data_IF_455341512588
#
_entry.id   IF_455341512588
#
_cell.length_a   1.000
_cell.length_b   1.000
_cell.length_c   1.000
_cell.angle_alpha   90.00
_cell.angle_beta   90.00
_cell.angle_gamma   90.00
#
_symmetry.space_group_name_H-M   'P 1'
#
loop_
_entity.id
_entity.type
_entity.pdbx_description
1 polymer ?
#
# COMPACT_ATOMS: atom_id res chain seq x y z
N UNK A 1 4.75 -62.73 87.23
CA UNK A 1 3.87 -62.38 86.22
C UNK A 1 4.09 -61.29 85.20
N UNK A 2 3.16 -61.87 84.00
CA UNK A 2 3.29 -61.40 83.01
C UNK A 2 3.91 -59.86 82.43
N UNK A 3 4.89 -59.74 81.34
CA UNK A 3 4.63 -60.43 79.97
C UNK A 3 5.84 -59.39 78.96
N UNK A 4 6.14 -60.42 78.29
CA UNK A 4 7.15 -60.50 77.23
C UNK A 4 6.83 -58.96 75.83
N UNK A 5 7.93 -58.71 75.65
CA UNK A 5 8.08 -58.19 74.57
C UNK A 5 8.60 -56.47 73.89
N UNK A 6 9.47 -56.48 73.44
CA UNK A 6 10.32 -56.86 72.36
C UNK A 6 11.16 -55.53 71.81
N UNK A 7 12.35 -55.93 71.85
CA UNK A 7 13.55 -54.79 71.59
C UNK A 7 13.40 -54.61 70.16
N UNK A 8 13.50 -53.47 69.07
CA UNK A 8 13.96 -52.62 68.09
C UNK A 8 14.54 -51.53 68.03
N UNK A 9 16.15 -51.84 68.14
CA UNK A 9 17.13 -50.69 67.70
C UNK A 9 16.55 -50.60 66.37
N UNK A 10 16.69 -49.49 66.19
CA UNK A 10 17.51 -48.57 64.94
C UNK A 10 17.68 -46.83 64.89
N UNK A 11 18.78 -46.24 65.55
CA UNK A 11 19.85 -45.77 64.64
C UNK A 11 19.01 -44.65 63.69
N UNK A 12 19.15 -43.16 64.51
CA UNK A 12 18.98 -41.16 63.85
C UNK A 12 19.29 -41.87 62.13
N UNK A 13 18.28 -41.40 61.40
CA UNK A 13 18.98 -40.18 60.27
C UNK A 13 18.00 -39.06 60.58
N UNK A 14 18.92 -37.65 60.46
CA UNK A 14 18.17 -36.56 60.10
C UNK A 14 17.38 -36.09 59.08
N UNK A 15 16.53 -36.07 58.73
CA UNK A 15 15.66 -35.46 57.21
C UNK A 15 15.74 -34.00 57.81
N UNK A 16 16.64 -33.30 56.76
CA UNK A 16 16.45 -31.73 56.01
C UNK A 16 15.73 -31.82 55.59
N UNK A 17 14.46 -31.07 55.68
CA UNK A 17 13.50 -30.38 55.10
C UNK A 17 14.04 -29.56 54.00
N UNK A 18 14.44 -30.05 52.87
CA UNK A 18 14.63 -29.08 51.82
C UNK A 18 12.97 -28.47 51.19
N UNK A 19 12.93 -26.79 51.29
CA UNK A 19 11.85 -26.46 51.18
C UNK A 19 12.14 -26.16 49.88
N UNK A 20 11.49 -26.61 48.63
CA UNK A 20 11.18 -26.57 47.19
C UNK A 20 10.42 -25.46 46.89
N UNK A 21 10.49 -24.17 47.00
CA UNK A 21 9.83 -23.09 46.92
C UNK A 21 9.70 -23.19 45.22
N UNK A 22 8.66 -23.79 44.51
CA UNK A 22 8.35 -24.26 43.12
C UNK A 22 8.09 -22.52 42.54
N UNK A 23 8.62 -21.86 41.61
CA UNK A 23 8.46 -20.82 40.96
C UNK A 23 7.36 -21.16 40.42
N UNK A 24 6.75 -21.08 39.73
CA UNK A 24 5.88 -21.21 38.72
C UNK A 24 5.77 -20.04 38.17
N UNK A 25 7.02 -19.74 36.95
CA UNK A 25 6.93 -18.58 35.73
C UNK A 25 5.68 -18.88 34.82
N UNK A 26 5.25 -18.08 35.55
CA UNK A 26 4.08 -17.26 34.48
C UNK A 26 4.78 -16.84 33.15
N UNK A 27 5.18 -17.94 31.84
CA UNK A 27 5.33 -17.73 30.72
C UNK A 27 4.14 -16.97 30.32
N UNK A 28 4.19 -15.67 30.25
CA UNK A 28 3.05 -15.05 29.19
C UNK A 28 3.50 -15.33 27.68
N UNK A 29 2.99 -15.88 27.15
CA UNK A 29 3.12 -16.23 25.66
C UNK A 29 3.75 -14.79 25.16
N UNK A 30 4.78 -14.36 24.20
CA UNK A 30 5.30 -13.10 23.74
C UNK A 30 3.67 -13.08 22.84
N UNK A 31 2.88 -11.84 22.45
CA UNK A 31 1.57 -11.29 21.95
C UNK A 31 2.56 -11.68 20.59
N UNK A 32 2.07 -12.88 19.67
CA UNK A 32 2.93 -12.87 18.49
C UNK A 32 2.25 -12.06 17.62
N UNK A 33 3.47 -11.34 17.12
CA UNK A 33 2.56 -9.84 16.28
C UNK A 33 2.67 -10.00 14.84
N UNK A 34 1.97 -10.47 14.62
CA UNK A 34 2.14 -11.17 12.75
C UNK A 34 2.11 -9.84 12.24
N UNK A 35 2.94 -9.56 11.30
CA UNK A 35 3.48 -8.50 10.40
C UNK A 35 3.55 -8.68 8.96
N UNK A 36 3.19 -8.10 8.27
CA UNK A 36 3.11 -8.34 6.35
C UNK A 36 3.22 -7.01 5.94
N UNK A 37 4.30 -6.68 4.63
CA UNK A 37 4.60 -5.39 4.43
C UNK A 37 3.56 -5.72 3.37
N UNK A 38 2.36 -5.08 2.50
CA UNK A 38 2.37 -4.96 1.33
C UNK A 38 3.19 -4.24 -0.10
N UNK A 39 4.10 -4.78 -0.40
CA UNK A 39 5.31 -4.23 -1.26
C UNK A 39 5.04 -3.70 -2.86
N UNK A 40 3.74 -5.16 -3.35
CA UNK A 40 2.70 -4.04 -4.21
C UNK A 40 1.88 -4.54 -4.67
N UNK A 41 0.70 -4.15 -5.45
CA UNK A 41 0.96 -2.61 -5.28
C UNK A 41 1.09 -1.76 -3.90
N UNK A 42 1.60 -0.68 -4.17
CA UNK A 42 1.66 0.63 -3.29
C UNK A 42 1.03 0.60 -2.12
N UNK A 43 0.72 0.61 -0.95
CA UNK A 43 -0.17 0.41 -0.04
C UNK A 43 -1.02 1.98 -0.14
N UNK A 44 -1.73 1.77 0.32
CA UNK A 44 -2.67 3.44 0.84
C UNK A 44 -1.99 4.00 2.19
N UNK A 45 -1.40 3.19 2.59
CA UNK A 45 -1.05 3.75 4.29
C UNK A 45 0.48 3.35 4.05
N UNK A 46 1.51 4.59 4.74
CA UNK A 46 2.35 4.31 4.68
C UNK A 46 3.05 3.37 5.89
N UNK A 47 3.60 2.44 6.07
CA UNK A 47 3.74 1.51 6.49
C UNK A 47 5.08 0.84 7.56
N UNK A 48 5.52 1.06 8.89
CA UNK A 48 6.38 1.37 9.46
C UNK A 48 7.43 -0.50 8.72
N UNK A 49 8.39 -0.40 9.45
CA UNK A 49 9.35 -2.03 9.58
C UNK A 49 8.88 -3.23 9.99
N UNK A 50 7.60 -3.23 10.03
CA UNK A 50 7.21 -4.27 10.14
C UNK A 50 5.59 -4.18 9.40
N UNK A 51 5.33 -3.53 9.39
CA UNK A 51 4.25 -3.57 8.58
C UNK A 51 2.99 -2.71 8.95
N UNK A 52 2.67 -2.14 10.27
CA UNK A 52 1.94 -1.30 10.84
C UNK A 52 1.20 -0.03 9.96
N UNK A 53 0.46 0.22 9.80
CA UNK A 53 -0.53 -0.42 10.48
C UNK A 53 -1.51 -1.24 9.62
N UNK A 54 -2.10 -2.63 10.27
CA UNK A 54 -2.74 -3.52 9.54
C UNK A 54 -3.58 -4.08 10.20
N UNK A 55 -3.92 -3.88 11.64
CA UNK A 55 -4.69 -4.90 12.65
C UNK A 55 -6.53 -4.64 12.54
N UNK A 56 -6.79 -3.39 11.57
CA UNK A 56 -8.33 -2.82 12.21
C UNK A 56 -8.86 -3.39 10.45
N UNK A 57 -9.42 -4.03 10.27
CA UNK A 57 -9.98 -3.63 8.90
C UNK A 57 -11.13 -2.71 8.32
N UNK A 58 -11.20 -2.64 7.25
CA UNK A 58 -10.92 -3.72 6.25
C UNK A 58 -9.98 -3.32 5.82
N UNK A 59 -8.57 -2.30 6.14
CA UNK A 59 -7.20 -2.06 5.26
C UNK A 59 -5.90 -1.65 6.59
N UNK A 60 -6.25 -1.56 7.77
CA UNK A 60 -5.09 -1.44 8.92
C UNK A 60 -5.61 0.19 8.47
N UNK A 61 -6.15 0.56 9.87
CA UNK A 61 -5.91 2.32 9.97
C UNK A 61 -5.58 2.51 11.94
N UNK A 62 -5.37 1.78 12.39
CA UNK A 62 -5.18 1.92 13.54
C UNK A 62 -4.50 2.87 14.34
N UNK A 63 -3.78 3.52 13.49
CA UNK A 63 -2.64 4.74 13.66
C UNK A 63 -1.26 4.28 13.69
N UNK A 64 -0.38 5.66 13.74
CA UNK A 64 0.89 5.30 13.27
C UNK A 64 1.36 5.28 11.63
N UNK A 65 0.62 4.81 10.80
CA UNK A 65 0.44 5.39 9.40
C UNK A 65 0.03 6.68 9.03
N UNK A 66 0.42 7.27 7.68
CA UNK A 66 -0.19 8.36 7.00
C UNK A 66 -0.79 7.89 5.67
N UNK A 67 -1.98 8.23 5.15
CA UNK A 67 -2.54 7.74 4.01
C UNK A 67 -1.31 8.66 2.84
N UNK A 68 -0.72 7.52 1.77
CA UNK A 68 0.14 7.85 1.37
C UNK A 68 -0.06 8.60 -0.14
N UNK A 69 -1.53 8.76 -0.66
CA UNK A 69 -1.64 9.23 -1.81
C UNK A 69 -1.69 8.56 -2.98
N UNK A 70 -0.91 7.32 -3.39
CA UNK A 70 -0.29 6.64 -4.28
C UNK A 70 -1.99 6.00 -5.24
N UNK A 71 -1.54 5.46 -6.29
CA UNK A 71 -2.38 5.14 -6.66
C UNK A 71 -2.02 4.10 -8.08
N UNK A 72 -1.90 3.20 -7.97
CA UNK A 72 -1.55 2.21 -8.97
C UNK A 72 -2.14 1.89 -10.39
N UNK A 73 -1.73 2.12 -11.63
CA UNK A 73 -2.66 1.82 -12.94
C UNK A 73 -1.90 0.93 -13.27
N UNK A 74 -3.54 0.14 -13.46
CA UNK A 74 -3.53 -1.37 -14.82
C UNK A 74 -5.04 -1.22 -15.38
N UNK A 75 -5.20 -2.26 -16.40
CA UNK A 75 -6.14 -2.72 -17.08
C UNK A 75 -7.07 -3.66 -17.00
N UNK A 76 -7.96 -3.49 -17.25
CA UNK A 76 -9.18 -4.72 -16.90
C UNK A 76 -8.52 -5.90 -17.77
N UNK A 77 -9.16 -6.63 -17.07
CA UNK A 77 -8.21 -8.10 -17.33
C UNK A 77 -6.76 -8.35 -17.47
N UNK A 78 -6.13 -7.41 -16.66
CA UNK A 78 -4.56 -8.01 -16.51
C UNK A 78 -4.11 -8.54 -15.42
N UNK A 79 -3.36 -9.33 -15.69
CA UNK A 79 -2.88 -10.19 -14.34
C UNK A 79 -1.46 -9.85 -13.61
N UNK A 80 -1.78 -8.94 -12.47
CA UNK A 80 -1.16 -7.94 -11.69
C UNK A 80 -0.02 -8.98 -10.40
N UNK A 81 0.38 -8.72 -10.57
CA UNK A 81 1.39 -8.49 -9.60
C UNK A 81 0.77 -8.49 -8.19
N UNK A 82 0.85 -9.01 -7.03
CA UNK A 82 0.82 -8.86 -5.56
C UNK A 82 1.67 -9.46 -4.89
N UNK A 83 2.87 -8.51 -4.27
CA UNK A 83 3.78 -8.78 -3.34
C UNK A 83 3.85 -8.21 -1.99
N UNK A 84 3.69 -9.21 -1.03
CA UNK A 84 4.20 -9.13 0.28
C UNK A 84 5.46 -9.82 0.98
N UNK A 85 5.58 -9.10 1.97
CA UNK A 85 7.05 -9.70 2.79
C UNK A 85 6.27 -9.92 4.01
N UNK A 86 6.26 -10.61 4.60
CA UNK A 86 5.83 -11.23 5.91
C UNK A 86 7.03 -11.28 6.71
N UNK A 87 6.97 -10.30 7.56
CA UNK A 87 7.93 -10.10 8.27
C UNK A 87 8.34 -10.46 9.68
N UNK A 88 7.20 -11.37 10.27
CA UNK A 88 6.80 -11.80 10.94
C UNK A 88 5.65 -13.38 10.67
N UNK A 89 6.42 -14.41 10.71
CA UNK A 89 6.01 -15.59 9.89
C UNK A 89 4.22 -15.95 11.39
N UNK A 90 3.74 -16.33 10.13
CA UNK A 90 2.01 -17.19 10.78
C UNK A 90 1.91 -18.23 9.61
N UNK A 91 1.28 -19.44 10.45
CA UNK A 91 0.87 -20.31 9.25
C UNK A 91 -0.20 -20.29 8.82
N UNK A 92 -0.24 -19.93 7.67
CA UNK A 92 -1.90 -19.29 7.11
C UNK A 92 -1.99 -19.14 5.59
N UNK A 93 -2.69 -17.97 5.18
CA UNK A 93 -3.00 -17.80 3.81
C UNK A 93 -3.27 -16.22 3.49
N UNK A 94 -3.72 -15.99 2.04
CA UNK A 94 -4.01 -15.20 1.76
C UNK A 94 -4.99 -14.72 0.88
N UNK A 95 -5.57 -13.64 1.06
CA UNK A 95 -6.99 -13.44 0.09
C UNK A 95 -6.83 -12.10 -0.51
N UNK A 96 -7.12 -12.09 -1.58
CA UNK A 96 -7.60 -10.47 -2.61
C UNK A 96 -8.95 -9.82 -2.91
N UNK A 97 -9.07 -9.25 -2.49
CA UNK A 97 -10.32 -8.66 -2.82
C UNK A 97 -10.24 -7.22 -3.81
N UNK A 98 -11.61 -6.67 -4.34
CA UNK A 98 -11.38 -5.47 -4.53
C UNK A 98 -13.00 -5.09 -4.85
N UNK A 99 -13.13 -3.49 -4.08
CA UNK A 99 -13.66 -2.69 -3.90
C UNK A 99 -13.69 -1.64 -5.06
N UNK A 100 -14.69 -1.64 -6.06
CA UNK A 100 -14.92 -0.64 -7.31
C UNK A 100 -14.77 0.72 -6.69
N UNK A 101 -16.04 1.26 -5.44
CA UNK A 101 -16.18 2.53 -5.76
C UNK A 101 -15.95 3.04 -3.86
N UNK A 102 -16.19 2.06 -3.14
CA UNK A 102 -15.74 2.29 -1.79
C UNK A 102 -15.34 1.62 -0.50
N UNK A 103 -14.43 1.23 0.09
CA UNK A 103 -13.71 0.33 0.83
C UNK A 103 -15.01 -0.39 1.74
N UNK A 104 -16.03 0.01 2.11
CA UNK A 104 -17.31 -0.51 2.56
C UNK A 104 -18.08 -1.48 1.64
N UNK A 105 -17.57 -1.22 -0.02
CA UNK A 105 -17.64 -2.60 -0.41
C UNK A 105 -16.93 -4.03 -0.58
N UNK A 106 -15.74 -3.68 0.02
CA UNK A 106 -15.10 -4.97 0.72
C UNK A 106 -15.72 -5.94 1.41
N UNK A 107 -15.59 -7.56 1.29
CA UNK A 107 -16.36 -8.53 1.59
C UNK A 107 -15.89 -8.09 3.51
N UNK A 108 -16.96 -8.92 3.64
CA UNK A 108 -16.81 -9.16 5.56
C UNK A 108 -15.61 -10.16 5.74
N UNK A 109 -14.91 -9.61 6.71
CA UNK A 109 -13.48 -11.49 6.81
C UNK A 109 -14.27 -12.19 6.84
N UNK A 110 -13.63 -13.50 6.48
CA UNK A 110 -14.21 -14.84 6.37
C UNK A 110 -14.43 -15.75 7.77
N UNK A 111 -15.37 -16.08 7.61
CA UNK A 111 -15.62 -16.73 9.11
C UNK A 111 -14.78 -18.13 9.69
N UNK A 112 -14.45 -17.91 10.71
CA UNK A 112 -13.23 -19.01 11.02
C UNK A 112 -13.82 -19.77 12.08
N UNK A 113 -13.18 -20.62 11.63
CA UNK A 113 -13.81 -22.16 13.10
C UNK A 113 -12.00 -22.37 13.42
N UNK A 114 -12.38 -22.49 14.45
CA UNK A 114 -11.95 -22.75 16.08
C UNK A 114 -11.37 -24.03 15.73
N UNK A 115 -10.25 -24.26 16.56
CA UNK A 115 -9.45 -26.05 16.50
C UNK A 115 -9.04 -25.74 17.50
N UNK A 116 -9.31 -26.72 18.80
CA UNK A 116 -9.01 -27.27 20.08
C UNK A 116 -7.99 -26.16 20.94
N UNK A 117 -8.41 -25.12 20.96
CA UNK A 117 -7.59 -24.26 21.89
C UNK A 117 -6.78 -23.24 21.01
N UNK A 118 -7.17 -23.31 19.77
CA UNK A 118 -6.61 -22.26 18.08
C UNK A 118 -7.64 -21.53 18.28
N UNK A 119 -7.84 -20.25 18.56
CA UNK A 119 -9.18 -19.35 18.76
C UNK A 119 -9.15 -19.44 16.98
N UNK A 120 -7.66 -19.14 15.72
CA UNK A 120 -7.79 -19.14 14.70
C UNK A 120 -7.54 -20.35 14.02
N UNK A 121 -8.40 -21.61 14.25
CA UNK A 121 -7.82 -22.70 13.53
C UNK A 121 -8.12 -22.51 12.32
N UNK A 122 -8.65 -22.00 11.47
CA UNK A 122 -8.80 -21.84 10.11
C UNK A 122 -10.28 -20.97 9.79
N UNK A 123 -9.98 -20.46 8.56
CA UNK A 123 -10.93 -19.28 7.56
C UNK A 123 -11.76 -20.03 6.45
N UNK A 124 -12.84 -19.43 6.47
CA UNK A 124 -13.73 -19.77 4.88
C UNK A 124 -12.86 -19.83 4.01
N UNK A 125 -12.82 -20.82 2.94
CA UNK A 125 -12.27 -20.29 1.67
C UNK A 125 -13.49 -20.37 0.53
N UNK A 126 -13.45 -19.49 -0.11
CA UNK A 126 -14.09 -19.22 -1.53
C UNK A 126 -13.41 -20.21 -2.57
N UNK A 127 -13.65 -21.06 -3.44
CA UNK A 127 -13.16 -22.19 -4.27
C UNK A 127 -14.31 -22.25 -5.30
N UNK A 128 -14.25 -21.60 -6.41
CA UNK A 128 -13.30 -20.59 -7.11
C UNK A 128 -13.90 -19.19 -6.19
N UNK A 129 -12.67 -18.51 -6.42
CA UNK A 129 -12.98 -17.36 -6.39
C UNK A 129 -13.81 -16.52 -7.04
N UNK A 130 -15.16 -15.85 -6.74
CA UNK A 130 -15.94 -15.01 -6.94
C UNK A 130 -15.91 -13.31 -7.03
N UNK A 131 -16.15 -12.29 -7.60
CA UNK A 131 -15.99 -10.81 -7.79
C UNK A 131 -17.03 -10.75 -6.13
N UNK A 132 -16.66 -9.93 -5.18
CA UNK A 132 -15.67 -9.05 -5.22
C UNK A 132 -14.17 -9.12 -4.80
N UNK A 133 -14.19 -11.28 -4.73
CA UNK A 133 -12.64 -11.90 -4.08
C UNK A 133 -12.44 -12.30 -5.58
N UNK A 134 -10.90 -11.93 -5.85
CA UNK A 134 -10.13 -11.92 -6.61
C UNK A 134 -9.48 -13.33 -6.76
N UNK A 135 -8.92 -13.47 -5.45
CA UNK A 135 -7.98 -14.32 -5.10
C UNK A 135 -8.33 -15.26 -3.47
N UNK A 136 -7.90 -16.29 -3.42
CA UNK A 136 -8.39 -16.63 -2.04
C UNK A 136 -7.81 -18.07 -1.71
N UNK A 137 -6.58 -18.23 -0.77
CA UNK A 137 -6.00 -19.70 -0.56
C UNK A 137 -4.57 -19.14 -1.12
N UNK A 138 -4.37 -18.10 -1.39
CA UNK A 138 -2.91 -17.81 -1.86
C UNK A 138 -1.66 -18.11 -1.29
N UNK A 139 -0.78 -18.56 -1.95
CA UNK A 139 0.64 -18.80 -0.63
C UNK A 139 0.12 -19.50 0.59
N UNK A 140 -0.33 -20.56 0.59
CA UNK A 140 -0.84 -20.95 1.84
C UNK A 140 0.99 -21.76 1.99
N UNK A 141 0.96 -21.58 3.82
CA UNK A 141 1.73 -21.91 4.14
C UNK A 141 2.03 -22.50 5.43
N UNK A 142 3.05 -23.30 6.45
CA UNK A 142 3.14 -23.64 7.66
C UNK A 142 4.36 -23.27 8.09
N UNK A 143 5.14 -22.75 7.30
CA UNK A 143 6.85 -22.15 7.36
C UNK A 143 6.82 -20.85 6.90
N UNK A 144 8.38 -20.14 7.56
CA UNK A 144 8.24 -19.04 7.45
C UNK A 144 9.04 -19.09 5.77
N UNK A 145 8.10 -17.75 5.01
CA UNK A 145 8.47 -17.47 4.08
C UNK A 145 10.49 -17.18 3.70
N UNK A 146 11.10 -17.48 2.70
CA UNK A 146 12.42 -17.05 2.42
C UNK A 146 12.93 -15.85 2.58
N UNK A 147 11.93 -15.13 1.91
CA UNK A 147 11.64 -12.98 1.72
C UNK A 147 10.37 -13.13 1.10
N UNK A 148 10.48 -11.72 0.79
CA UNK A 148 8.72 -11.18 -0.16
C UNK A 148 8.56 -12.33 -0.88
N UNK A 149 7.50 -12.86 -1.24
CA UNK A 149 6.53 -13.48 -1.57
C UNK A 149 5.58 -12.58 -2.92
N UNK A 150 5.91 -13.29 -3.92
CA UNK A 150 4.87 -12.27 -5.17
C UNK A 150 3.97 -13.64 -5.89
N UNK A 151 2.79 -12.99 -6.42
CA UNK A 151 1.93 -14.28 -7.04
C UNK A 151 0.62 -13.14 -7.72
N UNK A 152 0.12 -14.22 -9.11
CA UNK A 152 -0.80 -13.37 -9.70
C UNK A 152 -2.14 -13.11 -9.52
N UNK A 153 -2.65 -12.01 -9.31
CA UNK A 153 -3.79 -12.01 -9.65
C UNK A 153 -4.71 -10.98 -10.67
N UNK A 154 -5.81 -11.92 -11.44
CA UNK A 154 -5.97 -11.16 -12.78
C UNK A 154 -7.62 -10.40 -12.47
N UNK A 155 -7.73 -8.98 -12.43
CA UNK A 155 -8.35 -8.06 -12.64
C UNK A 155 -9.77 -8.41 -13.33
N UNK A 156 -11.04 -8.12 -13.06
CA UNK A 156 -12.14 -8.26 -13.52
C UNK A 156 -11.88 -7.41 -15.03
N UNK A 157 -12.49 -8.14 -15.59
CA UNK A 157 -12.06 -7.31 -17.92
C UNK A 157 -13.22 -6.61 -18.11
N UNK A 158 -14.41 -6.50 -17.39
CA UNK A 158 -15.73 -5.59 -17.22
C UNK A 158 -15.65 -4.60 -16.43
N UNK A 159 -14.39 -4.55 -15.63
CA UNK A 159 -14.49 -3.30 -14.27
C UNK A 159 -13.28 -2.09 -14.54
N UNK A 160 -13.69 -0.47 -14.70
CA UNK A 160 -12.87 -0.10 -14.78
C UNK A 160 -13.26 1.01 -13.64
N UNK A 161 -12.23 2.18 -12.98
CA UNK A 161 -12.41 2.66 -11.97
C UNK A 161 -10.84 3.34 -11.81
N UNK A 162 -11.06 4.60 -11.26
CA UNK A 162 -10.10 5.96 -11.00
C UNK A 162 -9.38 5.85 -9.63
N UNK A 163 -10.24 5.29 -8.57
CA UNK A 163 -9.73 4.91 -7.86
C UNK A 163 -10.51 4.05 -6.85
N UNK A 164 -10.05 2.63 -7.09
CA UNK A 164 -10.83 1.53 -6.42
C UNK A 164 -9.42 0.86 -5.23
N UNK A 165 -10.09 -0.02 -4.70
CA UNK A 165 -9.10 -0.34 -3.30
C UNK A 165 -9.00 -1.99 -3.66
N UNK A 166 -8.06 -2.24 -3.85
CA UNK A 166 -7.58 -3.89 -4.17
C UNK A 166 -6.95 -4.44 -2.40
N UNK A 167 -7.80 -5.14 -1.70
CA UNK A 167 -7.45 -5.26 -0.32
C UNK A 167 -6.60 -6.95 -0.66
N UNK A 168 -5.64 -6.94 0.63
CA UNK A 168 -4.97 -7.60 1.03
C UNK A 168 -5.11 -8.23 2.53
N UNK A 169 -5.57 -9.49 2.51
CA UNK A 169 -6.17 -10.11 3.72
C UNK A 169 -5.29 -11.21 3.95
N UNK A 170 -4.17 -11.48 5.29
CA UNK A 170 -3.67 -12.33 5.94
C UNK A 170 -4.59 -13.18 6.57
N UNK A 171 -4.82 -13.96 6.72
CA UNK A 171 -5.17 -15.15 7.55
C UNK A 171 -4.37 -15.66 8.44
N UNK A 172 -4.51 -15.55 9.63
CA UNK A 172 -3.16 -16.50 10.54
C UNK A 172 -3.88 -17.58 11.42
N UNK A 173 -3.38 -19.07 11.41
CA UNK A 173 -3.92 -20.27 11.95
C UNK A 173 -2.66 -20.09 13.15
N UNK A 174 -2.98 -20.83 14.37
CA UNK A 174 -2.47 -20.79 15.42
C UNK A 174 -2.07 -19.70 16.18
N UNK A 175 -3.14 -18.51 15.96
CA UNK A 175 -3.12 -17.50 16.56
C UNK A 175 -4.19 -17.15 17.53
N UNK A 176 -3.83 -16.23 18.27
CA UNK A 176 -4.83 -15.60 19.08
C UNK A 176 -5.78 -14.54 18.15
N UNK A 177 -6.89 -14.05 18.68
CA UNK A 177 -7.63 -12.91 18.01
C UNK A 177 -6.43 -12.16 17.79
N UNK A 178 -6.95 -10.83 16.86
CA UNK A 178 -7.70 -11.27 15.89
C UNK A 178 -6.97 -12.23 14.96
N UNK A 179 -7.84 -12.81 13.96
CA UNK A 179 -7.35 -13.72 13.13
C UNK A 179 -6.79 -13.24 11.74
N UNK A 180 -6.93 -11.96 11.80
CA UNK A 180 -6.39 -11.13 10.27
C UNK A 180 -6.11 -10.30 10.36
N UNK A 181 -4.77 -10.13 9.47
CA UNK A 181 -4.04 -8.90 8.57
C UNK A 181 -4.84 -8.31 7.86
N UNK A 182 -4.93 -6.26 7.34
CA UNK A 182 -5.20 -5.85 6.79
C UNK A 182 -4.23 -5.01 6.34
N UNK A 183 -4.15 -4.84 4.75
CA UNK A 183 -3.12 -4.06 3.55
C UNK A 183 -4.46 -4.05 2.43
N UNK A 184 -4.58 -2.67 2.40
CA UNK A 184 -4.97 -2.05 1.16
C UNK A 184 -4.18 -1.08 -0.12
N UNK A 185 -4.26 -1.37 -1.16
CA UNK A 185 -3.81 -0.73 -2.46
C UNK A 185 -5.00 -0.13 -2.90
N UNK A 186 -4.50 1.24 -3.07
CA UNK A 186 -5.02 2.16 -3.95
C UNK A 186 -4.65 1.86 -5.51
N UNK A 187 -6.04 1.49 -6.35
CA UNK A 187 -5.57 1.28 -7.46
C UNK A 187 -6.16 1.69 -8.57
N UNK A 188 -6.24 2.22 -10.00
CA UNK A 188 -7.11 2.60 -10.68
C UNK A 188 -6.87 1.61 -11.88
N UNK A 189 -8.09 1.32 -12.66
CA UNK A 189 -8.68 0.16 -13.52
C UNK A 189 -8.99 0.65 -15.01
N UNK A 190 -8.30 1.30 -15.48
CA UNK A 190 -8.53 2.03 -16.98
C UNK A 190 -8.25 1.24 -18.62
N UNK A 191 -9.12 1.11 -19.18
CA UNK A 191 -9.10 0.79 -20.41
C UNK A 191 -7.96 1.48 -20.88
N UNK A 192 -6.85 0.22 -21.57
CA UNK A 192 -5.98 0.44 -22.57
C UNK A 192 -6.27 0.98 -23.77
N UNK A 193 -5.79 2.07 -24.60
CA UNK A 193 -6.36 2.68 -25.71
C UNK A 193 -5.78 1.49 -26.73
N UNK A 194 -6.74 0.68 -27.27
CA UNK A 194 -6.33 0.20 -28.20
C UNK A 194 -6.58 0.80 -29.21
N UNK A 195 -5.57 1.07 -29.52
CA UNK A 195 -5.09 1.31 -31.31
C UNK A 195 -5.70 0.40 -32.11
N UNK A 196 -7.26 0.73 -32.64
CA UNK A 196 -8.01 0.37 -33.54
C UNK A 196 -7.05 0.10 -35.07
N UNK A 197 -6.55 -0.51 -35.56
CA UNK A 197 -5.61 -0.55 -36.52
C UNK A 197 -6.87 -1.21 -37.67
N UNK A 198 -7.17 0.18 -37.97
CA UNK A 198 -8.41 -0.19 -39.36
C UNK A 198 -7.26 -0.54 -40.19
N UNK A 199 -7.49 -1.82 -41.03
CA UNK A 199 -6.54 -2.22 -42.38
C UNK A 199 -7.32 -1.14 -43.89
N UNK A 200 -6.74 -0.36 -43.47
CA UNK A 200 -6.57 0.09 -44.98
C UNK A 200 -5.20 0.73 -45.28
N UNK A 201 -5.09 0.17 -46.62
CA UNK A 201 -3.75 0.27 -46.85
C UNK A 201 -3.09 1.95 -47.17
N UNK A 202 -1.89 2.50 -47.26
CA UNK A 202 -1.19 3.57 -46.87
C UNK A 202 -1.13 4.89 -47.67
N UNK A 203 -1.40 5.85 -48.01
CA UNK A 203 -0.92 6.90 -48.72
C UNK A 203 -0.15 7.57 -47.43
N UNK A 204 1.34 7.31 -47.58
CA UNK A 204 2.88 7.83 -46.70
C UNK A 204 2.89 9.44 -47.63
N UNK A 205 2.85 10.64 -46.53
CA UNK A 205 3.63 10.61 -45.93
C UNK A 205 4.13 11.55 -44.80
N UNK A 206 4.59 11.42 -43.69
CA UNK A 206 5.47 12.02 -42.93
C UNK A 206 5.14 12.76 -41.84
N UNK A 207 5.77 12.36 -40.40
CA UNK A 207 5.97 12.94 -39.22
C UNK A 207 5.21 12.81 -37.96
N UNK A 208 5.28 11.95 -37.44
CA UNK A 208 5.06 12.48 -36.38
C UNK A 208 5.56 11.16 -35.24
N UNK A 209 6.44 11.85 -34.82
CA UNK A 209 7.40 11.07 -33.70
C UNK A 209 6.46 11.20 -32.39
N UNK A 210 6.07 9.27 -32.36
CA UNK A 210 5.91 8.74 -30.97
C UNK A 210 6.80 8.86 -30.01
N UNK A 211 6.97 9.72 -29.43
CA UNK A 211 8.05 10.21 -28.23
C UNK A 211 7.56 8.90 -26.64
N UNK A 212 8.21 7.50 -26.76
CA UNK A 212 7.78 7.26 -26.29
C UNK A 212 7.96 7.91 -24.29
N UNK A 213 7.39 7.09 -23.73
CA UNK A 213 6.89 7.98 -22.16
C UNK A 213 8.04 7.64 -21.74
N UNK A 214 9.57 8.01 -21.66
CA UNK A 214 10.37 7.81 -20.63
C UNK A 214 9.33 8.17 -19.29
N UNK A 215 9.27 7.81 -17.94
CA UNK A 215 9.48 8.61 -16.75
C UNK A 215 9.91 9.35 -16.82
N UNK A 216 9.25 10.54 -16.86
CA UNK A 216 10.49 11.88 -16.75
C UNK A 216 11.13 11.89 -15.02
N UNK A 217 12.50 11.79 -15.12
CA UNK A 217 13.23 11.94 -13.93
C UNK A 217 13.41 12.88 -13.71
N UNK A 218 13.03 14.35 -13.71
CA UNK A 218 13.11 15.35 -12.94
C UNK A 218 12.05 16.35 -13.26
N UNK A 219 11.75 17.34 -11.83
CA UNK A 219 10.80 17.95 -11.83
C UNK A 219 10.64 19.41 -12.92
N UNK A 220 11.87 19.25 -13.92
CA UNK A 220 11.55 20.36 -15.09
C UNK A 220 10.50 19.61 -15.85
N UNK A 221 10.91 18.79 -16.36
CA UNK A 221 10.36 17.69 -17.77
C UNK A 221 8.89 16.61 -17.31
N UNK A 222 8.85 16.75 -15.71
CA UNK A 222 7.13 16.92 -15.21
C UNK A 222 6.40 18.24 -15.58
N UNK A 223 6.94 19.09 -15.43
CA UNK A 223 6.24 20.10 -15.63
C UNK A 223 5.95 20.32 -17.06
N UNK A 224 7.57 20.60 -18.05
CA UNK A 224 6.83 20.50 -19.20
C UNK A 224 6.31 19.33 -19.53
N UNK A 225 5.63 18.35 -19.44
CA UNK A 225 4.89 17.31 -19.98
C UNK A 225 3.41 17.79 -19.68
N UNK A 226 3.54 18.16 -18.52
CA UNK A 226 1.85 18.63 -17.97
C UNK A 226 1.43 19.94 -19.16
N UNK A 227 2.22 21.20 -19.55
CA UNK A 227 2.15 22.73 -19.92
C UNK A 227 2.06 21.72 -21.36
N UNK A 228 2.56 20.71 -21.72
CA UNK A 228 2.69 20.75 -22.99
C UNK A 228 1.44 19.03 -23.38
N UNK A 229 0.72 19.17 -22.57
CA UNK A 229 -0.04 17.59 -22.41
C UNK A 229 -1.20 17.75 -23.18
N UNK A 230 -2.07 16.67 -23.28
CA UNK A 230 -3.19 16.77 -24.05
C UNK A 230 -4.35 17.85 -23.27
N UNK A 231 -4.50 17.55 -21.74
CA UNK A 231 -4.80 18.16 -21.16
C UNK A 231 -5.25 19.72 -21.19
N UNK A 232 -3.93 20.10 -21.34
CA UNK A 232 -3.66 21.58 -22.05
C UNK A 232 -4.20 21.59 -23.48
N UNK A 233 -4.01 20.54 -24.39
CA UNK A 233 -4.48 20.96 -25.49
C UNK A 233 -3.83 22.31 -26.44
N UNK A 234 -5.21 23.47 -26.87
CA UNK A 234 -4.22 24.52 -27.30
C UNK A 234 -4.74 25.87 -26.36
N UNK A 235 -4.59 26.00 -24.66
CA UNK A 235 -4.81 26.86 -23.71
C UNK A 235 -3.59 27.33 -23.92
N UNK A 236 -3.58 28.93 -23.90
CA UNK A 236 -2.61 30.10 -23.82
C UNK A 236 -2.27 29.87 -22.04
N UNK A 237 -1.55 29.36 -21.47
CA UNK A 237 -1.28 29.23 -20.22
C UNK A 237 -0.72 30.74 -19.91
N UNK A 238 -1.24 31.25 -19.00
CA UNK A 238 -1.00 32.89 -18.58
C UNK A 238 0.51 32.98 -18.37
N UNK A 239 1.07 34.20 -18.85
CA UNK A 239 2.58 33.97 -18.14
C UNK A 239 3.06 34.02 -16.85
N UNK A 240 2.00 34.53 -16.23
CA UNK A 240 2.63 34.78 -15.08
C UNK A 240 2.38 32.85 -13.98
N UNK A 241 1.34 32.25 -14.73
CA UNK A 241 1.77 30.85 -14.30
C UNK A 241 2.88 30.58 -15.08
N UNK A 242 3.29 30.21 -16.18
CA UNK A 242 4.69 30.01 -16.87
C UNK A 242 5.83 30.32 -16.06
N UNK A 243 6.05 31.42 -15.45
CA UNK A 243 7.26 31.82 -15.18
C UNK A 243 7.15 31.50 -13.70
N UNK A 244 6.38 30.96 -12.83
CA UNK A 244 6.19 30.27 -11.98
C UNK A 244 6.84 28.51 -11.88
N UNK A 245 6.07 27.90 -13.12
CA UNK A 245 6.30 26.71 -13.74
C UNK A 245 8.48 26.62 -13.86
N UNK A 246 8.53 27.45 -14.22
CA UNK A 246 10.03 27.43 -15.34
C UNK A 246 11.14 27.75 -14.38
N UNK A 247 10.17 28.49 -13.10
CA UNK A 247 11.20 29.00 -11.93
C UNK A 247 11.72 28.67 -10.39
N UNK A 248 10.30 26.77 -10.48
CA UNK A 248 10.30 26.78 -9.49
C UNK A 248 11.35 25.49 -9.54
N UNK A 249 11.10 24.67 -10.83
CA UNK A 249 12.60 23.31 -10.99
C UNK A 249 14.26 24.34 -11.30
N UNK A 250 14.29 25.61 -11.84
CA UNK A 250 15.76 25.75 -11.62
C UNK A 250 16.41 25.77 -10.04
N UNK A 251 15.01 26.69 -9.63
CA UNK A 251 15.97 26.54 -8.03
C UNK A 251 16.15 25.16 -7.08
N UNK A 252 15.26 24.20 -7.70
CA UNK A 252 15.49 22.36 -7.55
C UNK A 252 17.43 22.23 -7.91
N UNK A 253 17.23 22.13 -9.53
CA UNK A 253 18.69 22.19 -10.05
C UNK A 253 19.67 23.53 -9.15
N UNK A 254 19.44 24.24 -8.60
CA UNK A 254 20.40 25.03 -7.83
C UNK A 254 20.48 24.23 -6.34
N UNK A 255 19.48 23.55 -5.84
CA UNK A 255 19.77 22.74 -4.47
C UNK A 255 20.67 21.92 -4.40
N UNK A 256 20.79 21.30 -5.89
CA UNK A 256 21.56 20.13 -5.66
C UNK A 256 23.57 20.61 -5.74
N UNK A 257 23.23 21.65 -6.33
CA UNK A 257 25.24 22.21 -6.35
C UNK A 257 25.04 23.15 -5.34
N UNK A 258 24.50 23.29 -4.43
CA UNK A 258 24.12 24.23 -2.88
C UNK A 258 24.34 23.65 -1.46
N UNK A 259 25.20 24.11 -0.79
CA UNK A 259 25.37 23.50 0.59
C UNK A 259 24.06 23.51 1.43
N UNK A 260 23.74 22.36 2.56
CA UNK A 260 22.88 21.72 2.80
C UNK A 260 21.65 23.33 3.67
N UNK A 261 22.15 24.39 4.42
CA UNK A 261 21.69 25.41 4.67
C UNK A 261 20.91 26.29 3.52
N UNK A 262 21.87 25.86 2.62
CA UNK A 262 21.49 27.04 1.21
C UNK A 262 19.99 26.35 0.13
N UNK A 263 20.90 24.56 0.34
CA UNK A 263 19.80 23.68 -0.51
C UNK A 263 18.57 24.19 0.06
N UNK A 264 18.12 23.78 1.28
CA UNK A 264 16.75 23.75 2.44
C UNK A 264 15.71 25.11 1.85
N UNK A 265 16.72 26.06 1.75
CA UNK A 265 16.13 27.07 1.69
C UNK A 265 15.54 27.64 0.34
N UNK A 266 16.10 27.24 -0.73
CA UNK A 266 16.05 27.09 -2.31
C UNK A 266 14.98 25.74 -2.20
N UNK A 267 14.97 24.59 -1.95
CA UNK A 267 13.08 23.71 -1.86
C UNK A 267 12.71 24.24 -1.32
N UNK A 268 12.19 24.94 -0.01
CA UNK A 268 11.15 25.84 0.57
C UNK A 268 10.73 26.99 -0.85
N UNK A 269 11.57 27.41 -1.10
CA UNK A 269 11.02 28.46 -2.15
C UNK A 269 10.61 27.93 -3.61
N UNK A 270 10.92 26.58 -4.03
CA UNK A 270 10.82 25.77 -4.71
C UNK A 270 8.95 25.22 -4.55
N UNK A 271 9.17 24.94 -3.56
CA UNK A 271 7.79 24.77 -3.16
C UNK A 271 6.66 25.58 -3.06
N UNK A 272 6.88 26.52 -2.42
CA UNK A 272 6.18 28.11 -2.39
C UNK A 272 5.78 28.21 -3.97
N UNK A 273 6.23 28.09 -4.67
CA UNK A 273 6.39 28.92 -6.23
C UNK A 273 5.30 27.85 -7.06
N UNK A 274 5.34 26.48 -6.50
CA UNK A 274 4.36 25.20 -7.08
C UNK A 274 3.10 25.39 -6.48
N UNK A 275 2.58 25.76 -5.14
CA UNK A 275 1.29 25.52 -4.95
C UNK A 275 0.93 26.86 -5.40
N UNK A 276 1.78 27.75 -5.47
CA UNK A 276 1.18 29.57 -5.99
C UNK A 276 0.98 29.72 -7.31
N UNK A 277 1.79 28.37 -8.17
CA UNK A 277 1.61 27.82 -9.49
C UNK A 277 0.10 27.11 -9.94
N UNK A 278 -0.30 26.62 -8.84
CA UNK A 278 -1.07 25.60 -9.07
C UNK A 278 -2.82 26.50 -8.73
N UNK A 279 -2.04 26.84 -7.15
CA UNK A 279 -3.54 27.91 -7.14
C UNK A 279 -3.75 28.69 -8.05
N UNK A 280 -2.82 28.90 -8.80
CA UNK A 280 -3.13 30.56 -10.12
C UNK A 280 -3.76 29.86 -11.04
N UNK A 281 -3.45 28.53 -11.39
CA UNK A 281 -3.77 27.87 -12.59
C UNK A 281 -5.54 27.42 -12.21
N UNK A 282 -6.53 26.98 -11.49
CA UNK A 282 -7.26 26.72 -10.39
C UNK A 282 -8.20 28.12 -10.78
N UNK A 283 -7.54 29.34 -10.43
CA UNK A 283 -8.17 30.33 -10.61
C UNK A 283 -8.38 30.89 -12.17
N UNK A 284 -7.24 30.82 -12.67
CA UNK A 284 -7.14 31.05 -13.98
C UNK A 284 -8.21 30.31 -14.81
N UNK A 285 -9.17 29.02 -14.55
CA UNK A 285 -9.86 28.24 -15.11
C UNK A 285 -11.31 28.91 -14.33
N UNK A 286 -11.46 29.66 -13.63
CA UNK A 286 -12.93 29.88 -13.19
C UNK A 286 -13.50 31.46 -13.69
N UNK A 287 -14.50 31.68 -13.72
CA UNK A 287 -15.16 32.79 -14.29
C UNK A 287 -15.79 32.70 -15.55
N UNK A 288 -16.65 33.90 -16.36
CA UNK A 288 -17.33 33.62 -17.60
C UNK A 288 -16.30 33.64 -18.69
N UNK A 289 -15.28 34.01 -18.41
CA UNK A 289 -14.19 33.87 -19.59
C UNK A 289 -12.87 33.39 -19.07
N UNK A 290 -13.07 31.56 -18.66
CA UNK A 290 -12.04 31.48 -18.11
C UNK A 290 -10.45 31.53 -19.39
N UNK A 291 -9.20 31.29 -18.68
CA UNK A 291 -7.97 31.55 -19.46
C UNK A 291 -7.29 30.30 -19.42
N UNK A 292 -7.59 29.21 -19.01
CA UNK A 292 -7.75 28.01 -18.69
C UNK A 292 -8.83 26.96 -18.62
N UNK A 293 -8.87 25.70 -19.49
CA UNK A 293 -9.71 24.59 -19.17
C UNK A 293 -9.23 24.21 -17.59
N UNK A 294 -10.77 23.89 -17.76
CA UNK A 294 -10.50 23.23 -15.72
C UNK A 294 -9.65 21.67 -16.07
N UNK A 295 -9.76 21.16 -17.39
CA UNK A 295 -8.44 20.15 -17.29
C UNK A 295 -7.65 20.09 -17.18
N UNK A 296 -6.69 21.37 -18.24
CA UNK A 296 -5.97 21.96 -17.96
C UNK A 296 -5.32 22.51 -16.51
N UNK A 297 -5.78 23.72 -15.85
CA UNK A 297 -5.97 23.65 -14.65
C UNK A 297 -5.73 22.93 -13.20
N UNK A 298 -6.09 21.88 -13.13
CA UNK A 298 -6.31 20.91 -12.55
C UNK A 298 -5.12 19.91 -12.71
N UNK A 299 -4.58 19.55 -13.82
CA UNK A 299 -3.51 18.90 -14.37
C UNK A 299 -2.39 19.86 -14.27
N UNK A 300 -2.38 20.60 -14.17
CA UNK A 300 -1.13 21.71 -13.56
C UNK A 300 -0.77 21.46 -11.87
N UNK A 301 -2.42 21.86 -11.26
CA UNK A 301 -2.44 21.96 -9.78
C UNK A 301 -2.09 20.49 -9.41
N UNK A 302 -2.07 19.26 -9.99
CA UNK A 302 -2.07 18.16 -9.55
C UNK A 302 -0.69 17.88 -9.47
N UNK A 303 0.27 18.24 -10.75
CA UNK A 303 1.85 18.22 -10.94
C UNK A 303 2.47 18.88 -9.85
N UNK A 304 1.93 19.70 -9.90
CA UNK A 304 2.47 21.43 -8.83
C UNK A 304 2.73 21.06 -7.36
N UNK A 305 1.15 20.47 -6.51
CA UNK A 305 0.91 19.75 -5.41
C UNK A 305 1.81 18.17 -5.29
N UNK A 306 2.09 17.56 -6.52
CA UNK A 306 3.11 16.48 -6.31
C UNK A 306 4.50 16.70 -6.00
N UNK A 307 5.02 17.54 -6.94
CA UNK A 307 6.32 18.38 -6.96
C UNK A 307 6.59 18.98 -5.90
N UNK A 308 5.07 19.73 -5.26
CA UNK A 308 5.19 20.36 -3.63
C UNK A 308 4.97 19.47 -2.44
N UNK A 309 4.97 18.35 -2.78
CA UNK A 309 5.05 17.43 -1.49
C UNK A 309 6.25 16.29 -1.40
N UNK A 310 7.10 16.65 -2.05
CA UNK A 310 8.11 16.04 -2.56
C UNK A 310 9.30 17.41 -2.01
N UNK A 311 9.05 18.36 -1.56
CA UNK A 311 9.86 19.20 -0.73
C UNK A 311 10.16 19.82 0.59
#
# INVERSE_FOLDING_TARGET
MLGLEAIRRTRRQALGGVFLLGVAGVFVPPLAHAHFILVTPDSWMSQDSLGLPEKLGPCGDEGGGTPTGKVTVFHPGQAISVTIDEVIFHPGHYRVALAVNDRSELPVEPTVTPNGGDPCGSAAIQNPPMFPILADKVLPHTQAFAGPQTFKVRLPADVTCTRCTLQVLEFMSSHPAPCFYHHCADISIQAAFVSTTSTTPPTVPAGGTTTATRPCPTPRCSVEAVVQGPACGADTIPEAIRRKLERAPELLEQAETSHPGKARVLRKKAKRLFERAGSAALRASRGQKPKLSAGCAASIKDTTDRLAGEL
#
